data_IF_250991306328
#
_entry.id   IF_250991306328
#
_cell.length_a   1.000
_cell.length_b   1.000
_cell.length_c   1.000
_cell.angle_alpha   90.00
_cell.angle_beta   90.00
_cell.angle_gamma   90.00
#
_symmetry.space_group_name_H-M   'P 1'
#
loop_
_entity.id
_entity.type
_entity.pdbx_description
1 polymer ?
#
# COMPACT_ATOMS: atom_id res chain seq x y z
N UNK A 1 47.61 -12.92 21.01
CA UNK A 1 46.07 -13.70 20.75
C UNK A 1 45.48 -11.90 20.81
N UNK A 2 45.46 -11.37 19.69
CA UNK A 2 44.17 -11.71 18.75
C UNK A 2 43.16 -10.91 19.51
N UNK A 3 42.60 -9.56 18.87
CA UNK A 3 41.46 -9.10 18.66
C UNK A 3 39.82 -9.49 18.68
N UNK A 4 38.84 -9.28 19.46
CA UNK A 4 37.47 -9.12 19.25
C UNK A 4 37.29 -8.03 20.09
N UNK A 5 37.46 -6.91 20.35
CA UNK A 5 36.25 -5.49 19.43
C UNK A 5 35.33 -6.33 19.25
N UNK A 6 34.27 -5.69 20.70
CA UNK A 6 32.74 -5.79 20.85
C UNK A 6 32.40 -4.55 20.16
N UNK A 7 31.81 -5.37 19.25
CA UNK A 7 30.99 -4.64 18.09
C UNK A 7 29.50 -4.94 19.25
N UNK A 8 29.56 -3.75 19.72
CA UNK A 8 28.20 -3.40 19.85
C UNK A 8 27.44 -2.59 19.07
N UNK A 9 26.77 -3.69 18.53
CA UNK A 9 25.78 -3.48 17.14
C UNK A 9 24.11 -2.65 18.19
N UNK A 10 24.54 -1.29 17.85
CA UNK A 10 23.21 -0.64 18.36
C UNK A 10 22.34 -0.95 17.20
N UNK A 11 21.21 -1.93 17.37
CA UNK A 11 20.53 -1.88 16.79
C UNK A 11 19.39 -0.47 17.13
N UNK A 12 19.58 0.37 16.02
CA UNK A 12 18.76 1.63 15.57
C UNK A 12 17.57 0.82 14.55
N UNK A 13 16.64 0.54 15.92
CA UNK A 13 15.16 0.36 15.41
C UNK A 13 14.77 1.66 14.27
N UNK A 14 15.10 1.64 13.34
CA UNK A 14 14.59 2.48 12.49
C UNK A 14 13.28 2.21 12.45
N UNK A 15 12.45 3.51 13.54
CA UNK A 15 11.12 3.31 13.21
C UNK A 15 10.90 4.12 11.66
N UNK A 16 10.67 3.15 10.75
CA UNK A 16 10.34 3.53 9.62
C UNK A 16 9.07 4.17 9.71
N UNK A 17 8.99 5.41 10.16
CA UNK A 17 7.58 6.19 10.01
C UNK A 17 6.77 5.79 8.26
N UNK A 18 6.25 4.97 8.84
CA UNK A 18 5.51 4.46 7.27
C UNK A 18 4.58 5.96 6.90
N UNK A 19 4.67 6.19 5.73
CA UNK A 19 3.54 6.96 5.54
C UNK A 19 2.05 6.41 5.20
N UNK A 20 0.96 6.67 6.20
CA UNK A 20 -0.11 5.99 6.11
C UNK A 20 -1.12 6.67 4.96
N UNK A 21 -0.66 6.09 3.39
CA UNK A 21 -0.88 6.79 2.63
C UNK A 21 -1.73 5.55 1.74
N UNK A 22 -1.82 5.81 0.36
CA UNK A 22 -2.33 4.71 -0.43
C UNK A 22 -1.47 3.48 -1.06
N UNK A 23 -1.98 2.35 -0.42
CA UNK A 23 -1.24 1.17 -0.93
C UNK A 23 -0.91 1.25 -2.70
N UNK A 24 -0.06 0.93 -2.97
CA UNK A 24 0.52 0.05 -4.45
C UNK A 24 -0.37 0.14 -5.49
N UNK A 25 -1.34 -0.55 -5.00
CA UNK A 25 -2.56 -1.17 -5.73
C UNK A 25 -3.69 -0.11 -5.93
N UNK A 26 -4.08 0.64 -5.04
CA UNK A 26 -4.56 1.71 -4.50
C UNK A 26 -4.15 2.91 -5.74
N UNK A 27 -2.75 3.34 -5.70
CA UNK A 27 -2.76 4.49 -6.24
C UNK A 27 -2.23 3.78 -7.58
N UNK A 28 -2.46 2.59 -8.59
CA UNK A 28 -2.20 1.54 -9.49
C UNK A 28 -3.86 2.08 -10.42
N UNK A 29 -4.71 1.98 -9.13
CA UNK A 29 -6.42 2.33 -9.74
C UNK A 29 -6.10 3.92 -9.94
N UNK A 30 -5.96 4.69 -9.05
CA UNK A 30 -5.99 6.19 -9.10
C UNK A 30 -4.92 6.60 -10.50
N UNK A 31 -3.87 6.48 -10.91
CA UNK A 31 -3.32 6.39 -11.94
C UNK A 31 -3.71 5.74 -13.41
N UNK A 32 -4.63 4.78 -13.50
CA UNK A 32 -5.32 4.15 -14.21
C UNK A 32 -6.43 5.39 -14.38
N UNK A 33 -7.17 5.67 -13.27
CA UNK A 33 -8.29 6.44 -13.85
C UNK A 33 -7.77 7.59 -14.41
N UNK A 34 -6.84 8.13 -13.93
CA UNK A 34 -6.03 9.56 -14.47
C UNK A 34 -5.68 9.36 -16.33
N UNK A 35 -4.87 7.66 -16.77
CA UNK A 35 -5.11 7.55 -17.99
C UNK A 35 -6.06 7.47 -18.54
N UNK A 36 -7.31 6.98 -18.58
CA UNK A 36 -9.26 6.99 -19.21
C UNK A 36 -8.79 8.45 -19.53
N UNK A 37 -8.34 9.22 -18.91
CA UNK A 37 -9.07 11.05 -18.76
C UNK A 37 -8.01 11.57 -19.95
N UNK A 38 -6.93 11.23 -19.76
CA UNK A 38 -6.10 11.81 -20.49
C UNK A 38 -6.32 11.98 -21.94
N UNK A 39 -6.41 12.45 -22.93
CA UNK A 39 -6.70 12.93 -24.19
C UNK A 39 -5.70 12.25 -24.73
N UNK A 40 -5.74 11.83 -26.12
CA UNK A 40 -4.80 10.31 -27.16
C UNK A 40 -3.56 11.68 -27.62
N UNK A 41 -3.71 13.12 -27.86
CA UNK A 41 -2.65 13.93 -27.86
C UNK A 41 -1.64 14.26 -26.96
N UNK A 42 -2.75 14.29 -26.00
CA UNK A 42 -1.89 14.81 -24.45
C UNK A 42 -1.53 13.22 -24.03
N UNK A 43 -1.88 12.06 -24.54
CA UNK A 43 -1.04 10.69 -23.85
C UNK A 43 0.24 10.66 -24.78
N UNK A 44 0.39 11.15 -25.88
CA UNK A 44 1.74 11.24 -26.67
C UNK A 44 2.72 11.91 -25.79
N UNK A 45 2.45 13.51 -25.16
CA UNK A 45 3.02 14.24 -25.02
C UNK A 45 3.46 13.52 -23.31
N UNK A 46 2.45 13.43 -22.85
CA UNK A 46 2.86 12.32 -21.28
C UNK A 46 3.83 11.30 -21.65
N UNK A 47 4.00 10.41 -22.69
CA UNK A 47 5.15 9.65 -22.66
C UNK A 47 5.78 9.56 -23.18
N UNK A 48 6.34 11.20 -23.94
CA UNK A 48 7.80 11.85 -24.03
C UNK A 48 8.62 12.45 -23.09
N UNK A 49 7.40 12.66 -22.26
CA UNK A 49 8.13 13.16 -20.67
C UNK A 49 8.53 12.06 -19.63
N UNK A 50 7.92 10.87 -19.90
CA UNK A 50 7.92 10.10 -19.32
C UNK A 50 8.74 8.97 -19.58
N UNK A 51 9.70 9.01 -21.07
CA UNK A 51 10.49 8.35 -21.51
C UNK A 51 9.78 6.97 -22.14
N UNK A 52 8.48 6.83 -23.27
CA UNK A 52 7.90 5.66 -23.35
C UNK A 52 6.51 5.18 -21.83
N UNK A 53 7.00 5.36 -20.91
CA UNK A 53 5.98 5.40 -19.35
C UNK A 53 4.96 5.79 -19.48
N UNK A 54 3.93 5.27 -19.07
CA UNK A 54 2.97 6.34 -18.59
C UNK A 54 3.00 6.11 -16.97
N UNK A 55 1.79 6.57 -16.63
CA UNK A 55 1.71 7.24 -15.08
C UNK A 55 1.66 6.21 -14.28
N UNK A 56 1.14 4.74 -14.46
CA UNK A 56 1.05 3.26 -13.36
C UNK A 56 2.58 2.61 -13.33
N UNK A 57 3.07 2.99 -14.21
CA UNK A 57 4.63 2.04 -14.53
C UNK A 57 5.24 2.72 -12.56
N UNK A 58 4.64 4.33 -12.42
CA UNK A 58 5.60 4.71 -11.63
C UNK A 58 4.95 4.75 -10.07
N UNK A 59 3.70 4.04 -9.69
CA UNK A 59 3.12 3.10 -8.71
C UNK A 59 3.85 3.67 -7.15
N UNK A 60 4.99 3.16 -7.68
CA UNK A 60 6.20 2.54 -6.47
C UNK A 60 6.55 3.78 -6.29
N UNK A 61 7.16 5.04 -6.97
CA UNK A 61 8.51 5.82 -6.68
C UNK A 61 8.08 6.56 -5.71
N UNK A 62 7.07 6.97 -5.02
CA UNK A 62 6.82 7.77 -3.69
C UNK A 62 7.45 7.09 -2.46
N UNK A 63 6.98 5.70 -2.37
CA UNK A 63 7.80 5.56 -1.25
C UNK A 63 9.13 4.93 -1.59
N UNK A 64 9.70 4.51 -2.77
CA UNK A 64 10.86 4.82 -2.62
C UNK A 64 11.52 6.12 -2.24
N UNK A 65 11.01 7.32 -2.92
CA UNK A 65 11.42 8.37 -2.18
C UNK A 65 11.71 8.59 -0.60
N UNK A 66 10.42 8.62 -0.36
CA UNK A 66 10.56 8.56 1.15
C UNK A 66 11.19 7.33 2.07
N UNK A 67 11.70 6.03 1.34
CA UNK A 67 12.79 5.26 1.65
C UNK A 67 14.10 5.97 1.89
N UNK A 68 14.37 6.94 0.86
CA UNK A 68 16.10 7.78 0.76
C UNK A 68 16.08 8.56 1.30
N UNK A 69 14.73 9.79 1.29
CA UNK A 69 14.82 10.78 1.86
C UNK A 69 13.56 11.02 3.25
N UNK A 70 13.46 10.36 4.24
CA UNK A 70 12.39 10.24 4.70
C UNK A 70 12.05 11.76 5.46
N UNK A 71 12.84 12.47 5.45
CA UNK A 71 12.39 13.95 5.69
C UNK A 71 11.18 14.34 5.05
N UNK A 72 10.98 13.81 3.54
CA UNK A 72 9.84 14.40 2.28
C UNK A 72 8.58 13.85 2.79
N UNK A 73 8.33 13.51 4.13
CA UNK A 73 7.42 12.65 4.73
C UNK A 73 5.84 13.74 4.72
N UNK A 74 6.60 15.13 5.44
CA UNK A 74 5.60 16.25 5.58
C UNK A 74 4.78 17.11 4.55
N UNK A 75 5.59 15.86 3.16
CA UNK A 75 4.67 16.75 1.86
C UNK A 75 3.80 16.03 1.64
N UNK A 76 3.46 14.85 2.56
CA UNK A 76 2.36 14.11 2.21
C UNK A 76 0.82 14.57 2.63
N UNK A 77 1.09 15.17 3.79
CA UNK A 77 0.39 15.78 4.84
C UNK A 77 0.41 16.98 4.83
N UNK A 78 -0.93 17.39 5.61
CA UNK A 78 -1.55 18.77 5.88
C UNK A 78 -2.82 19.03 6.93
N UNK A 79 -2.37 18.65 8.68
CA UNK A 79 -3.53 18.31 9.50
C UNK A 79 -4.02 19.77 9.30
N UNK A 80 -5.45 19.22 9.63
CA UNK A 80 -6.49 19.95 10.31
C UNK A 80 -6.34 20.68 11.98
N UNK A 81 -6.77 21.77 12.43
CA UNK A 81 -6.61 21.91 13.76
C UNK A 81 -7.69 21.19 14.62
N UNK A 82 -8.74 20.77 14.50
CA UNK A 82 -10.03 20.41 15.52
C UNK A 82 -11.22 19.39 14.70
N UNK A 83 -11.27 18.22 15.37
CA UNK A 83 -12.68 18.26 14.45
C UNK A 83 -13.69 18.89 14.43
N UNK A 84 -14.55 19.24 13.43
CA UNK A 84 -15.48 19.79 13.23
C UNK A 84 -15.50 20.98 13.10
N UNK A 85 -13.98 21.88 12.84
CA UNK A 85 -13.57 22.60 12.51
C UNK A 85 -14.35 23.40 10.93
N UNK A 86 -14.81 24.35 10.23
CA UNK A 86 -14.60 25.07 9.47
C UNK A 86 -13.87 25.77 8.48
N UNK A 87 -12.86 26.08 9.58
CA UNK A 87 -11.71 26.67 9.02
C UNK A 87 -10.78 25.56 8.94
N UNK A 88 -10.48 25.43 7.50
CA UNK A 88 -9.35 24.16 7.05
C UNK A 88 -7.96 24.97 6.85
N UNK A 89 -6.89 24.21 7.42
CA UNK A 89 -5.61 24.74 7.54
C UNK A 89 -5.29 24.10 5.76
N UNK A 90 -5.13 25.36 4.91
CA UNK A 90 -4.80 24.96 3.27
C UNK A 90 -3.38 25.80 3.58
N UNK A 91 -2.67 26.11 4.56
CA UNK A 91 -1.15 26.81 4.35
C UNK A 91 -0.25 26.03 5.71
N UNK A 92 1.41 26.71 5.07
CA UNK A 92 2.30 25.74 5.85
C UNK A 92 2.94 26.91 6.03
N UNK A 93 3.85 26.62 7.34
CA UNK A 93 4.26 28.09 7.58
C UNK A 93 6.18 27.99 7.06
N UNK A 94 6.41 26.39 6.68
CA UNK A 94 7.42 26.09 6.30
C UNK A 94 7.29 26.08 4.72
N UNK A 95 6.54 26.59 3.64
CA UNK A 95 6.17 25.96 2.26
C UNK A 95 6.57 24.57 2.03
N UNK A 96 6.35 23.67 2.94
CA UNK A 96 6.73 22.10 2.48
C UNK A 96 5.83 21.51 3.65
N UNK A 97 4.55 21.79 2.64
CA UNK A 97 3.73 20.54 2.93
C UNK A 97 2.86 19.95 2.01
N UNK A 98 1.81 19.30 1.74
CA UNK A 98 1.10 18.64 0.98
C UNK A 98 0.64 19.70 -0.40
N UNK A 99 -0.33 21.23 -0.02
CA UNK A 99 -0.66 21.77 -1.30
C UNK A 99 0.27 22.89 -1.52
N UNK A 100 1.57 23.34 -0.35
CA UNK A 100 2.54 23.91 -0.85
C UNK A 100 3.18 23.00 -2.09
N UNK A 101 3.60 21.42 -1.89
CA UNK A 101 3.86 21.24 -3.08
C UNK A 101 3.54 21.08 -4.37
N UNK A 102 2.16 20.68 -4.28
CA UNK A 102 0.92 20.53 -5.51
C UNK A 102 1.29 21.84 -6.21
N UNK A 103 1.45 23.03 -5.79
CA UNK A 103 1.16 24.01 -6.17
C UNK A 103 2.76 24.39 -6.77
N UNK A 104 3.79 24.25 -6.23
CA UNK A 104 5.45 23.93 -6.22
C UNK A 104 5.14 23.23 -7.83
N UNK A 105 4.91 21.98 -8.02
CA UNK A 105 5.10 21.10 -9.36
C UNK A 105 4.45 21.70 -10.17
N UNK A 106 3.16 21.65 -10.20
CA UNK A 106 2.10 22.17 -10.79
C UNK A 106 2.68 23.82 -11.71
N UNK A 107 3.40 24.71 -10.65
CA UNK A 107 3.42 25.83 -11.52
C UNK A 107 5.29 25.68 -12.31
N UNK A 108 5.84 24.80 -11.84
CA UNK A 108 7.02 24.13 -12.20
C UNK A 108 7.18 23.74 -14.16
N UNK A 109 5.73 22.63 -14.18
CA UNK A 109 5.61 22.48 -15.21
C UNK A 109 4.87 23.38 -15.99
N UNK A 110 4.16 24.25 -15.27
CA UNK A 110 3.11 24.88 -16.26
C UNK A 110 4.61 26.11 -16.84
N UNK A 111 5.78 25.98 -16.51
CA UNK A 111 6.52 27.06 -16.79
C UNK A 111 7.87 26.32 -16.94
N UNK A 112 8.05 25.10 -17.54
CA UNK A 112 8.89 24.17 -18.34
C UNK A 112 8.49 24.33 -19.82
N UNK A 113 9.15 23.71 -20.32
CA UNK A 113 9.46 23.52 -22.04
C UNK A 113 9.10 24.57 -22.89
N UNK A 114 8.54 24.14 -23.85
CA UNK A 114 8.13 25.02 -24.75
C UNK A 114 6.33 25.32 -25.20
N UNK A 115 5.73 26.86 -24.70
CA UNK A 115 4.13 26.92 -24.86
C UNK A 115 4.27 25.66 -26.24
N UNK A 116 3.05 25.65 -26.36
CA UNK A 116 1.55 25.02 -26.89
C UNK A 116 1.51 26.28 -28.16
N UNK A 117 1.52 26.58 -29.16
CA UNK A 117 0.79 27.52 -30.08
C UNK A 117 -0.03 28.07 -29.97
N UNK A 118 -0.36 29.37 -29.85
CA UNK A 118 -1.62 30.41 -29.79
C UNK A 118 -2.81 30.66 -28.77
N UNK A 119 -2.15 29.90 -27.64
CA UNK A 119 -2.51 30.13 -26.25
C UNK A 119 -1.97 30.94 -25.44
N UNK A 120 -2.49 31.51 -24.94
CA UNK A 120 -2.21 32.49 -24.11
C UNK A 120 -1.60 32.01 -22.71
N UNK A 121 -0.14 31.66 -23.02
CA UNK A 121 0.38 31.33 -21.70
C UNK A 121 0.59 32.05 -20.78
N UNK A 122 -0.36 32.18 -19.29
CA UNK A 122 0.03 32.40 -18.54
C UNK A 122 1.40 31.74 -17.64
N UNK A 123 2.47 32.95 -17.58
CA UNK A 123 3.48 32.14 -16.69
C UNK A 123 2.84 32.20 -15.40
N UNK A 124 3.20 31.05 -14.70
CA UNK A 124 2.26 30.60 -13.29
C UNK A 124 3.49 31.24 -12.10
N UNK A 125 3.58 32.35 -11.50
CA UNK A 125 4.50 32.44 -10.51
C UNK A 125 4.71 31.13 -9.65
N UNK A 126 5.74 30.82 -9.78
CA UNK A 126 6.36 29.38 -9.07
C UNK A 126 6.16 29.92 -7.26
N UNK A 127 5.55 29.39 -6.34
CA UNK A 127 5.64 29.55 -4.93
C UNK A 127 6.85 28.86 -4.12
N UNK A 128 7.41 30.21 -3.27
CA UNK A 128 8.38 29.42 -2.41
C UNK A 128 8.29 28.09 -2.25
N UNK A 129 9.44 27.35 -1.94
CA UNK A 129 9.54 25.66 -1.83
C UNK A 129 11.07 25.12 -1.05
N UNK A 130 10.57 24.57 0.42
CA UNK A 130 11.68 24.40 0.87
C UNK A 130 11.63 22.92 1.24
N UNK A 131 12.25 22.46 0.16
CA UNK A 131 12.63 20.91 0.08
C UNK A 131 14.19 20.81 0.99
N UNK A 132 13.56 19.14 1.70
CA UNK A 132 14.77 19.01 2.86
C UNK A 132 15.99 18.73 2.29
N UNK A 133 16.23 18.50 0.71
CA UNK A 133 17.21 18.48 0.47
C UNK A 133 17.74 19.14 -0.82
N UNK A 134 18.50 20.17 -0.99
CA UNK A 134 19.15 20.47 -2.69
C UNK A 134 19.25 19.61 -3.74
N UNK A 135 17.89 19.12 -4.32
CA UNK A 135 17.48 18.65 -5.29
C UNK A 135 17.05 19.34 -6.84
N UNK A 136 17.96 19.49 -7.66
CA UNK A 136 17.22 19.39 -8.90
C UNK A 136 16.06 18.34 -9.63
N UNK A 137 14.98 19.07 -9.61
CA UNK A 137 14.31 18.33 -10.13
C UNK A 137 13.82 18.22 -11.76
N UNK A 138 14.49 17.19 -13.14
CA UNK A 138 13.91 17.41 -13.62
C UNK A 138 12.31 17.09 -14.10
N UNK A 139 11.43 17.54 -15.39
CA UNK A 139 10.20 17.55 -15.32
C UNK A 139 9.27 16.35 -15.04
N UNK A 140 9.99 15.16 -15.25
CA UNK A 140 9.67 13.71 -15.05
C UNK A 140 9.58 13.65 -13.32
N UNK A 141 10.27 13.99 -12.62
CA UNK A 141 10.39 14.02 -11.10
C UNK A 141 9.27 15.27 -10.81
N UNK A 142 9.07 16.30 -10.79
CA UNK A 142 8.03 17.34 -11.04
C UNK A 142 6.78 16.46 -10.87
N UNK A 143 6.41 16.03 -12.42
CA UNK A 143 5.07 15.54 -12.92
C UNK A 143 4.66 14.26 -11.91
N UNK A 144 5.93 13.33 -11.46
CA UNK A 144 5.58 12.33 -10.79
C UNK A 144 5.13 12.59 -9.52
N UNK A 145 6.13 13.47 -8.26
CA UNK A 145 5.60 14.44 -7.39
C UNK A 145 3.70 14.52 -7.65
N UNK A 146 3.64 15.67 -8.15
CA UNK A 146 2.39 16.37 -9.09
C UNK A 146 1.44 15.23 -8.92
N UNK A 147 1.41 14.03 -9.37
CA UNK A 147 0.59 13.00 -9.50
C UNK A 147 0.14 12.21 -8.08
N UNK A 148 1.66 11.98 -7.18
CA UNK A 148 1.47 11.33 -6.02
C UNK A 148 0.66 12.16 -4.88
N UNK A 149 1.05 13.72 -5.20
CA UNK A 149 0.76 14.97 -4.10
C UNK A 149 -0.58 15.03 -4.19
N UNK A 150 -1.17 14.89 -5.62
CA UNK A 150 -2.75 14.74 -6.08
C UNK A 150 -3.88 13.86 -5.77
N UNK A 151 -3.03 12.37 -5.50
CA UNK A 151 -3.54 11.16 -5.06
C UNK A 151 -3.77 11.54 -3.61
N UNK A 152 -2.71 12.01 -2.89
CA UNK A 152 -2.50 12.08 -1.21
C UNK A 152 -3.97 13.14 -0.91
N UNK A 153 -3.52 13.79 -1.62
CA UNK A 153 -4.78 15.32 -1.49
C UNK A 153 -6.25 14.46 -1.26
N UNK A 154 -6.50 12.99 -1.62
CA UNK A 154 -7.81 12.55 -1.84
C UNK A 154 -7.72 11.35 -0.89
N UNK A 155 -6.26 11.16 -0.07
CA UNK A 155 -6.31 10.01 1.18
C UNK A 155 -7.11 10.75 2.02
N UNK A 156 -8.04 10.37 3.04
CA UNK A 156 -8.67 11.23 4.02
C UNK A 156 -7.74 11.16 5.45
N UNK A 157 -6.72 10.91 5.71
CA UNK A 157 -5.88 10.48 6.93
C UNK A 157 -4.97 11.32 6.58
N UNK A 158 -4.35 12.03 5.07
CA UNK A 158 -3.01 13.54 5.35
C UNK A 158 -3.40 14.20 4.72
N UNK A 159 -5.19 14.55 5.15
CA UNK A 159 -5.66 15.71 5.95
C UNK A 159 -6.63 15.47 7.28
N UNK A 160 -5.72 14.51 8.12
CA UNK A 160 -6.64 14.73 9.57
C UNK A 160 -6.71 15.28 10.28
N UNK A 161 -6.60 15.60 11.67
CA UNK A 161 -6.56 16.71 12.33
C UNK A 161 -5.04 16.51 13.60
N UNK A 162 -4.92 17.28 14.01
CA UNK A 162 -3.96 17.48 14.82
C UNK A 162 -3.84 16.69 16.11
N UNK A 163 -3.05 16.03 16.89
CA UNK A 163 -3.37 15.63 18.09
C UNK A 163 -3.65 16.41 19.21
N UNK A 164 -4.55 16.27 19.83
CA UNK A 164 -5.32 15.10 20.45
C UNK A 164 -6.38 14.26 19.01
N UNK A 165 -6.79 15.24 18.35
CA UNK A 165 -8.08 14.85 17.65
C UNK A 165 -8.59 13.39 16.60
N UNK A 166 -6.55 13.11 16.15
CA UNK A 166 -6.13 12.81 14.95
C UNK A 166 -7.03 11.38 14.83
N UNK A 167 -7.71 11.18 13.79
CA UNK A 167 -8.53 9.68 13.48
C UNK A 167 -7.10 8.55 13.12
N UNK A 168 -6.31 8.90 12.99
CA UNK A 168 -5.49 7.77 12.48
C UNK A 168 -5.07 7.50 13.74
N UNK A 169 -4.59 7.62 15.13
CA UNK A 169 -3.95 7.09 16.23
C UNK A 169 -5.48 6.36 16.62
N UNK A 170 -6.76 6.29 16.44
CA UNK A 170 -7.56 6.02 17.51
C UNK A 170 -7.65 4.45 16.96
N UNK A 171 -7.49 3.58 17.91
CA UNK A 171 -7.73 2.25 18.07
C UNK A 171 -8.89 1.48 17.25
N UNK A 172 -8.85 1.11 16.55
CA UNK A 172 -10.00 -0.12 15.67
C UNK A 172 -9.98 -1.35 16.63
N UNK A 173 -11.35 -1.22 17.42
CA UNK A 173 -12.05 -2.71 17.80
C UNK A 173 -12.56 -3.65 16.92
N UNK A 174 -12.28 -5.00 16.77
CA UNK A 174 -12.38 -5.56 15.20
C UNK A 174 -12.92 -7.07 16.25
N UNK A 175 -13.36 -7.01 17.57
CA UNK A 175 -13.63 -8.05 17.94
C UNK A 175 -14.86 -8.92 18.16
N UNK A 176 -16.22 -8.20 16.80
CA UNK A 176 -17.04 -8.80 16.18
C UNK A 176 -16.85 -9.33 15.13
N UNK A 177 -15.95 -8.87 14.05
CA UNK A 177 -15.44 -9.32 13.14
C UNK A 177 -14.09 -10.31 12.68
N UNK A 178 -14.30 -11.60 12.25
CA UNK A 178 -13.53 -13.01 12.83
C UNK A 178 -12.64 -12.86 11.63
N UNK A 179 -12.95 -11.93 10.67
CA UNK A 179 -11.71 -11.81 9.08
C UNK A 179 -10.78 -11.13 9.14
N UNK A 180 -11.63 -9.44 10.08
CA UNK A 180 -10.45 -8.73 10.21
C UNK A 180 -10.01 -9.06 11.01
N UNK A 181 -10.53 -9.59 12.39
CA UNK A 181 -9.47 -9.53 13.81
C UNK A 181 -8.34 -10.49 13.20
N UNK A 182 -8.76 -11.58 12.59
CA UNK A 182 -7.70 -12.75 12.02
C UNK A 182 -6.46 -11.97 11.19
N UNK A 183 -6.86 -11.35 10.45
CA UNK A 183 -5.79 -10.30 9.28
C UNK A 183 -4.85 -9.62 10.29
N UNK A 184 -5.52 -8.75 11.28
CA UNK A 184 -5.04 -8.18 11.84
C UNK A 184 -4.23 -8.51 12.69
N UNK A 185 -4.09 -10.07 13.07
CA UNK A 185 -3.47 -10.68 14.25
C UNK A 185 -2.36 -11.33 13.44
N UNK A 186 -2.61 -11.45 12.22
CA UNK A 186 -1.34 -12.18 11.36
C UNK A 186 -0.61 -11.04 11.03
N UNK A 187 -1.06 -9.74 10.71
CA UNK A 187 -0.49 -8.54 9.63
C UNK A 187 0.72 -7.91 10.85
N UNK A 188 -0.50 -7.43 11.97
CA UNK A 188 0.08 -6.31 13.00
C UNK A 188 0.38 -6.88 14.15
N UNK A 189 -0.38 -8.31 14.55
CA UNK A 189 0.01 -9.10 16.16
C UNK A 189 -0.95 -7.99 17.21
N UNK A 190 -1.75 -7.63 17.10
CA UNK A 190 -3.35 -6.82 17.68
C UNK A 190 -4.58 -7.40 17.28
N UNK A 191 -5.69 -6.88 18.31
CA UNK A 191 -6.71 -7.37 18.05
C UNK A 191 -7.31 -5.69 17.68
N UNK A 192 -6.56 -4.37 17.74
CA UNK A 192 -6.70 -3.17 18.40
C UNK A 192 -5.77 -2.40 17.55
N UNK A 193 -5.43 -2.08 16.13
CA UNK A 193 -4.55 -1.46 15.51
C UNK A 193 -5.25 -0.49 15.09
N UNK A 194 -3.97 0.63 15.24
CA UNK A 194 -4.38 2.25 14.95
C UNK A 194 -5.21 1.75 13.55
N UNK A 195 -6.17 3.11 13.49
CA UNK A 195 -6.82 3.46 12.02
C UNK A 195 -6.55 3.43 10.95
N UNK A 196 -4.96 4.07 10.66
CA UNK A 196 -4.37 4.79 10.34
C UNK A 196 -3.81 2.85 9.30
N UNK A 197 -2.84 2.66 10.35
CA UNK A 197 -2.45 0.67 9.98
C UNK A 197 -3.30 0.06 9.35
N UNK A 198 -4.73 0.24 10.05
CA UNK A 198 -5.72 -0.66 10.15
C UNK A 198 -5.97 -0.30 8.66
N UNK A 199 -6.49 0.67 8.29
CA UNK A 199 -7.31 1.13 6.64
C UNK A 199 -5.84 0.39 5.69
N UNK A 200 -4.68 0.83 5.86
CA UNK A 200 -3.20 0.44 5.23
C UNK A 200 -2.84 -1.11 4.92
N UNK A 201 -2.75 -1.75 5.41
CA UNK A 201 -2.07 -3.27 6.42
C UNK A 201 -2.88 -4.01 6.08
N UNK A 202 -4.27 -3.47 6.41
CA UNK A 202 -5.53 -4.92 6.73
C UNK A 202 -6.52 -4.72 5.65
N UNK A 203 -7.27 -3.15 5.97
CA UNK A 203 -8.37 -3.24 5.41
C UNK A 203 -8.46 -3.05 3.72
N UNK A 204 -7.63 -1.96 3.29
CA UNK A 204 -7.27 -2.30 1.65
C UNK A 204 -7.08 -3.42 0.88
N UNK A 205 -5.66 -4.02 1.45
CA UNK A 205 -5.18 -5.21 1.25
C UNK A 205 -6.16 -6.29 0.79
N UNK A 206 -7.00 -6.47 1.97
CA UNK A 206 -7.98 -7.34 2.17
C UNK A 206 -9.46 -7.19 1.23
N UNK A 207 -9.87 -5.94 1.28
CA UNK A 207 -10.92 -5.58 0.70
C UNK A 207 -10.81 -5.51 -0.94
N UNK A 208 -9.45 -5.60 -1.61
CA UNK A 208 -9.02 -5.76 -2.79
C UNK A 208 -9.30 -7.12 -3.28
N UNK A 209 -8.39 -7.81 -2.60
CA UNK A 209 -8.64 -8.96 -2.36
C UNK A 209 -9.74 -10.13 -2.68
N UNK A 210 -10.72 -9.45 -1.34
CA UNK A 210 -12.05 -10.49 -1.49
C UNK A 210 -12.91 -9.59 -2.90
N UNK A 211 -12.53 -8.48 -3.41
CA UNK A 211 -13.32 -7.97 -4.18
C UNK A 211 -12.51 -8.00 -5.87
N UNK A 212 -11.99 -9.03 -6.28
CA UNK A 212 -11.01 -9.06 -7.05
C UNK A 212 -11.36 -8.80 -8.84
N UNK A 213 -11.96 -9.79 -8.28
CA UNK A 213 -13.06 -9.82 -10.07
C UNK A 213 -13.87 -8.10 -10.43
N UNK A 214 -13.89 -7.27 -9.07
CA UNK A 214 -14.60 -6.35 -9.59
C UNK A 214 -13.56 -5.35 -9.34
N UNK A 215 -12.63 -5.28 -8.75
CA UNK A 215 -11.20 -4.33 -8.72
C UNK A 215 -10.86 -4.22 -9.64
N UNK A 216 -10.55 -5.40 -10.85
CA UNK A 216 -9.70 -5.55 -11.90
C UNK A 216 -10.76 -5.15 -13.13
N UNK A 217 -12.03 -4.97 -12.83
CA UNK A 217 -13.32 -4.28 -13.73
C UNK A 217 -13.35 -2.77 -14.41
N UNK A 218 -14.41 -2.29 -15.23
CA UNK A 218 -14.36 -0.83 -16.06
C UNK A 218 -14.23 0.12 -14.68
N UNK A 219 -14.19 0.03 -12.93
CA UNK A 219 -14.86 1.51 -12.49
C UNK A 219 -13.87 1.97 -12.26
N UNK A 220 -12.84 1.88 -12.54
CA UNK A 220 -11.08 3.02 -13.07
C UNK A 220 -11.61 3.57 -13.68
N UNK A 221 -12.78 3.69 -14.58
CA UNK A 221 -12.76 4.71 -16.10
C UNK A 221 -13.15 6.04 -15.41
N UNK A 222 -12.94 7.11 -15.90
CA UNK A 222 -13.20 8.41 -15.66
C UNK A 222 -14.78 8.63 -15.81
N UNK A 223 -15.59 7.68 -16.53
CA UNK A 223 -17.13 7.76 -17.02
C UNK A 223 -17.52 7.10 -16.31
N UNK A 224 -17.22 6.92 -14.77
CA UNK A 224 -17.79 5.89 -13.89
C UNK A 224 -18.60 7.15 -13.02
N UNK A 225 -17.67 8.50 -12.78
CA UNK A 225 -18.03 9.78 -12.50
C UNK A 225 -19.71 10.60 -12.99
N UNK A 226 -19.64 9.85 -14.42
CA UNK A 226 -20.50 10.98 -15.19
C UNK A 226 -20.30 12.24 -15.15
N UNK A 227 -21.59 12.82 -14.75
CA UNK A 227 -21.77 14.66 -14.55
C UNK A 227 -20.60 15.37 -13.53
N UNK A 228 -20.40 14.63 -12.75
CA UNK A 228 -19.15 15.08 -11.97
C UNK A 228 -17.57 15.18 -12.32
N UNK A 229 -17.57 14.44 -13.11
CA UNK A 229 -16.58 14.60 -13.68
C UNK A 229 -16.18 15.88 -14.96
N UNK A 230 -17.58 16.07 -15.74
CA UNK A 230 -17.50 17.75 -16.07
C UNK A 230 -17.65 18.75 -14.85
N UNK A 231 -18.06 18.40 -13.75
CA UNK A 231 -18.36 19.74 -12.99
C UNK A 231 -16.66 19.83 -12.68
N UNK A 232 -16.03 18.64 -12.11
CA UNK A 232 -14.84 18.92 -11.18
C UNK A 232 -13.77 20.05 -12.69
N UNK A 233 -13.81 19.57 -13.67
CA UNK A 233 -13.02 19.92 -15.35
C UNK A 233 -13.42 21.29 -15.26
N UNK A 234 -14.52 21.40 -15.17
CA UNK A 234 -15.41 23.13 -15.25
C UNK A 234 -14.66 23.95 -13.87
N UNK A 235 -14.89 23.47 -12.65
CA UNK A 235 -14.46 23.54 -11.43
C UNK A 235 -12.69 24.53 -11.72
N UNK A 236 -12.15 23.17 -12.40
CA UNK A 236 -10.55 23.58 -12.58
C UNK A 236 -10.40 25.04 -13.29
N UNK A 237 -11.50 24.43 -14.69
CA UNK A 237 -10.77 25.61 -15.95
C UNK A 237 -11.48 26.99 -15.38
N UNK A 238 -12.34 27.72 -14.02
CA UNK A 238 -12.65 28.65 -13.48
C UNK A 238 -11.16 28.64 -12.34
N UNK A 239 -10.63 28.34 -11.89
CA UNK A 239 -9.64 28.18 -10.72
C UNK A 239 -8.77 28.07 -10.37
N UNK A 240 -8.72 27.29 -11.70
CA UNK A 240 -6.78 26.76 -11.86
C UNK A 240 -5.97 25.86 -10.92
N UNK A 241 -5.24 26.49 -10.46
CA UNK A 241 -4.50 26.25 -9.08
C UNK A 241 -5.12 26.96 -7.86
N UNK A 242 -5.84 27.29 -8.10
CA UNK A 242 -6.99 27.86 -6.47
C UNK A 242 -7.89 26.62 -6.24
N UNK A 243 -7.59 25.65 -7.10
CA UNK A 243 -8.91 24.49 -7.29
C UNK A 243 -8.46 23.30 -5.93
N UNK A 244 -7.19 23.20 -6.00
CA UNK A 244 -6.29 22.39 -5.16
C UNK A 244 -6.75 22.88 -4.05
N UNK A 245 -7.19 24.15 -3.18
CA UNK A 245 -7.38 24.52 -1.65
C UNK A 245 -9.13 23.84 -1.77
N UNK A 246 -9.75 23.88 -2.91
CA UNK A 246 -11.33 23.67 -3.01
C UNK A 246 -11.16 22.14 -2.43
N UNK A 247 -10.60 21.41 -3.16
CA UNK A 247 -10.18 20.17 -3.27
C UNK A 247 -9.49 19.56 -2.02
N UNK A 248 -9.08 19.87 -1.50
CA UNK A 248 -8.29 19.72 0.03
C UNK A 248 -9.08 20.20 1.08
N UNK A 249 -10.08 21.15 0.87
CA UNK A 249 -11.56 21.47 2.12
C UNK A 249 -11.85 20.47 1.60
N UNK A 250 -12.35 20.45 0.37
CA UNK A 250 -13.52 18.98 -0.08
C UNK A 250 -12.93 17.28 1.19
N UNK A 251 -11.88 16.95 1.02
CA UNK A 251 -11.11 16.13 1.66
C UNK A 251 -11.13 15.95 2.85
N UNK A 252 -10.97 17.01 3.77
CA UNK A 252 -10.39 17.06 5.26
C UNK A 252 -11.89 17.36 5.88
N UNK A 253 -13.00 17.91 4.95
CA UNK A 253 -14.79 17.44 5.24
C UNK A 253 -14.89 16.89 5.44
N UNK A 254 -14.34 15.28 5.00
CA UNK A 254 -14.94 13.63 4.86
C UNK A 254 -14.62 13.59 6.32
N UNK A 255 -13.47 13.92 6.66
CA UNK A 255 -12.55 13.20 8.14
C UNK A 255 -14.04 13.84 9.03
N UNK A 256 -14.64 15.13 9.06
CA UNK A 256 -15.82 15.84 10.17
C UNK A 256 -16.81 14.54 9.81
N UNK A 257 -16.80 13.93 8.50
CA UNK A 257 -17.81 13.29 8.64
C UNK A 257 -18.30 11.40 8.75
N UNK A 258 -17.00 11.15 8.33
CA UNK A 258 -16.45 9.68 8.28
C UNK A 258 -16.99 8.64 9.39
N UNK A 259 -16.35 9.25 10.22
CA UNK A 259 -16.94 8.90 11.99
C UNK A 259 -17.66 9.53 12.58
N UNK A 260 -19.20 9.05 12.59
CA UNK A 260 -20.18 8.97 13.30
C UNK A 260 -19.93 9.03 15.15
N UNK A 261 -21.26 9.36 15.95
CA UNK A 261 -21.16 9.15 17.28
C UNK A 261 -21.17 7.45 17.54
N UNK A 262 -22.18 7.36 16.53
CA UNK A 262 -22.15 5.69 17.06
C UNK A 262 -20.91 4.67 16.60
N UNK A 263 -19.95 5.05 16.18
CA UNK A 263 -18.84 4.61 15.71
C UNK A 263 -18.08 4.55 16.14
N UNK A 264 -18.44 4.84 17.49
CA UNK A 264 -17.39 4.77 18.87
C UNK A 264 -17.44 4.22 20.32
N UNK A 265 -16.79 3.09 20.71
CA UNK A 265 -17.15 2.73 21.87
C UNK A 265 -16.01 3.32 22.92
N UNK A 266 -16.65 3.08 24.27
CA UNK A 266 -15.40 3.56 25.33
C UNK A 266 -14.86 2.23 25.52
N UNK A 267 -13.34 2.32 25.59
CA UNK A 267 -12.76 1.14 25.84
C UNK A 267 -12.08 1.11 27.62
N UNK A 268 -12.75 2.37 28.09
CA UNK A 268 -12.07 2.18 29.48
C UNK A 268 -13.34 2.83 30.57
N UNK A 269 -13.77 2.21 31.71
CA UNK A 269 -14.47 2.88 32.31
C UNK A 269 -14.55 4.25 32.78
N UNK A 270 -14.19 5.26 32.53
CA UNK A 270 -13.95 6.42 33.18
C UNK A 270 -14.30 7.21 31.34
N UNK A 271 -14.20 6.93 30.23
CA UNK A 271 -14.63 7.16 29.19
C UNK A 271 -13.87 8.17 28.57
N UNK A 272 -12.91 8.07 28.67
CA UNK A 272 -11.39 8.92 28.63
C UNK A 272 -10.91 8.43 27.14
N UNK A 273 -10.77 7.03 26.90
CA UNK A 273 -10.32 6.70 25.72
C UNK A 273 -11.41 5.53 25.05
N UNK A 274 -11.57 6.34 23.84
CA UNK A 274 -12.50 5.49 22.54
C UNK A 274 -11.55 4.59 21.81
N UNK A 275 -11.98 3.61 21.27
CA UNK A 275 -12.05 3.17 19.90
C UNK A 275 -13.02 2.79 18.99
N UNK A 276 -12.77 3.08 17.43
CA UNK A 276 -14.04 2.91 16.17
C UNK A 276 -14.31 1.61 16.47
N UNK A 277 -15.54 1.90 16.59
CA UNK A 277 -15.86 0.48 16.46
C UNK A 277 -16.16 0.11 14.97
N UNK A 278 -15.61 -1.16 14.48
CA UNK A 278 -15.76 -2.28 13.63
C UNK A 278 -17.12 -2.52 13.29
N UNK A 279 -18.24 -2.27 12.24
CA UNK A 279 -19.21 -2.70 11.55
C UNK A 279 -19.43 -2.63 10.34
N UNK A 280 -20.66 -3.67 9.73
CA UNK A 280 -20.76 -3.88 8.20
C UNK A 280 -21.14 -2.90 7.82
N UNK A 281 -21.94 -1.68 8.37
CA UNK A 281 -22.21 -0.39 7.77
C UNK A 281 -20.98 0.08 7.63
N UNK A 282 -19.76 0.20 8.62
CA UNK A 282 -18.77 1.15 8.55
C UNK A 282 -18.17 0.33 7.49
N UNK A 283 -18.01 -0.59 7.34
CA UNK A 283 -17.20 -1.51 5.97
C UNK A 283 -18.02 -0.91 4.55
N UNK A 284 -19.04 -1.05 4.32
CA UNK A 284 -19.71 -1.04 3.09
C UNK A 284 -19.32 0.99 3.00
N UNK A 285 -19.64 1.58 4.51
CA UNK A 285 -19.34 3.21 4.16
C UNK A 285 -17.93 3.17 3.63
N UNK A 286 -17.05 2.56 4.12
CA UNK A 286 -15.30 2.53 4.17
C UNK A 286 -14.76 2.18 2.84
N UNK A 287 -15.48 1.03 2.33
CA UNK A 287 -15.40 0.72 0.74
C UNK A 287 -16.05 1.66 0.04
N UNK A 288 -17.22 2.12 -0.20
CA UNK A 288 -17.59 2.95 -0.85
C UNK A 288 -16.84 4.21 -1.32
N UNK A 289 -16.65 4.76 0.08
CA UNK A 289 -15.58 6.14 0.30
C UNK A 289 -14.43 5.92 -0.24
N UNK A 290 -13.92 5.07 -0.18
CA UNK A 290 -12.20 4.86 -0.54
C UNK A 290 -12.15 4.58 -2.40
N UNK A 291 -13.50 3.91 -2.59
CA UNK A 291 -13.71 3.24 -3.94
C UNK A 291 -13.72 5.21 -4.62
N UNK A 292 -14.41 5.92 -4.10
CA UNK A 292 -14.61 6.87 -4.52
C UNK A 292 -13.73 7.78 -4.87
N UNK A 293 -12.99 8.01 -3.33
CA UNK A 293 -11.70 8.61 -3.74
C UNK A 293 -10.62 8.27 -4.45
N UNK A 294 -10.59 7.36 -4.51
CA UNK A 294 -9.46 6.52 -6.12
C UNK A 294 -10.05 7.41 -7.37
N UNK A 295 -11.05 7.27 -7.46
CA UNK A 295 -12.06 7.73 -8.84
C UNK A 295 -11.42 9.18 -9.21
N UNK A 296 -12.21 9.84 -8.20
CA UNK A 296 -11.81 11.28 -8.00
C UNK A 296 -10.51 11.89 -7.74
N UNK A 297 -9.62 11.13 -7.11
CA UNK A 297 -8.58 11.30 -7.78
C UNK A 297 -7.61 11.16 -8.64
N UNK A 298 -8.09 9.85 -8.91
CA UNK A 298 -7.42 9.54 -10.76
C UNK A 298 -8.36 10.62 -11.73
N UNK A 299 -9.28 11.40 -11.79
CA UNK A 299 -9.57 12.07 -12.44
C UNK A 299 -9.28 13.74 -12.39
N UNK A 300 -9.07 13.97 -11.29
CA UNK A 300 -8.39 14.92 -10.92
C UNK A 300 -6.82 15.64 -11.21
N UNK A 301 -6.19 14.15 -11.09
CA UNK A 301 -4.83 14.03 -11.90
C UNK A 301 -5.13 14.28 -13.37
N UNK A 302 -5.52 13.29 -13.72
CA UNK A 302 -6.24 13.65 -15.36
C UNK A 302 -6.44 14.81 -16.13
N UNK A 303 -7.49 15.57 -15.28
CA UNK A 303 -7.72 17.10 -15.05
C UNK A 303 -6.62 17.82 -15.54
N UNK A 304 -5.65 17.89 -14.37
CA UNK A 304 -4.49 18.64 -14.44
C UNK A 304 -3.33 18.46 -15.27
N UNK A 305 -3.22 17.13 -15.29
CA UNK A 305 -2.42 16.45 -16.60
C UNK A 305 -2.62 16.95 -18.11
N UNK A 306 -3.94 16.62 -18.38
CA UNK A 306 -4.19 17.31 -19.36
C UNK A 306 -3.95 18.83 -19.68
N UNK A 307 -4.55 19.92 -18.49
CA UNK A 307 -4.00 21.25 -18.41
C UNK A 307 -2.59 21.58 -18.72
N UNK A 308 -1.80 20.95 -18.02
CA UNK A 308 -0.08 20.97 -18.09
C UNK A 308 -0.09 20.63 -19.86
N UNK A 309 -0.30 19.44 -20.10
CA UNK A 309 0.17 19.39 -21.41
C UNK A 309 -0.44 19.35 -22.54
N UNK A 310 -1.90 20.42 -22.32
CA UNK A 310 -2.49 21.02 -23.31
C UNK A 310 -1.42 22.59 -23.66
N UNK A 311 -1.00 23.01 -22.49
CA UNK A 311 0.15 24.67 -22.43
C UNK A 311 1.10 24.17 -22.63
N UNK A 312 2.06 23.57 -22.11
CA UNK A 312 3.62 22.69 -22.44
C UNK A 312 3.75 21.91 -23.53
N UNK A 313 4.44 21.99 -23.86
CA UNK A 313 5.66 21.18 -24.66
C UNK A 313 6.88 20.53 -24.40
N UNK A 314 6.86 19.68 -23.23
CA UNK A 314 8.21 19.51 -21.86
C UNK A 314 8.50 17.66 -22.94
N UNK A 315 9.91 17.86 -22.89
CA UNK A 315 10.62 17.15 -22.95
C UNK A 315 11.40 16.43 -22.23
N UNK A 316 11.67 15.01 -22.21
CA UNK A 316 12.04 14.15 -21.31
C UNK A 316 13.70 15.19 -20.98
N UNK A 317 13.54 15.02 -19.26
CA UNK A 317 15.44 15.50 -19.24
C UNK A 317 15.93 14.13 -18.18
N UNK A 318 16.76 13.33 -18.89
CA UNK A 318 18.05 12.89 -17.88
C UNK A 318 18.71 13.53 -16.51
N UNK A 319 18.66 14.65 -16.72
CA UNK A 319 19.09 15.19 -15.26
C UNK A 319 18.25 15.32 -14.71
N UNK A 320 18.16 14.36 -14.03
CA UNK A 320 17.30 14.33 -12.59
C UNK A 320 18.51 14.55 -11.01
N UNK A 321 18.11 15.04 -9.85
CA UNK A 321 18.87 15.10 -9.08
C UNK A 321 17.97 14.00 -8.04
N UNK A 322 17.12 13.05 -8.42
CA UNK A 322 16.60 12.09 -7.63
C UNK A 322 16.68 10.92 -8.57
N UNK A 323 17.70 9.99 -8.34
CA UNK A 323 18.21 8.54 -8.97
C UNK A 323 17.44 7.34 -8.34
N UNK A 324 15.96 6.87 -8.62
CA UNK A 324 15.46 6.14 -7.79
C UNK A 324 15.12 5.13 -9.21
N UNK A 325 15.38 4.06 -8.82
CA UNK A 325 15.77 2.97 -9.68
C UNK A 325 14.15 1.98 -9.15
N UNK A 326 13.56 1.31 -9.86
CA UNK A 326 12.31 0.57 -9.84
C UNK A 326 13.28 -1.05 -8.72
N UNK A 327 12.54 -0.93 -7.64
CA UNK A 327 12.87 -1.78 -6.60
C UNK A 327 12.78 -3.35 -7.61
N UNK A 328 14.21 -4.03 -7.91
CA UNK A 328 13.66 -4.89 -8.55
C UNK A 328 12.89 -6.15 -7.43
N UNK A 329 11.72 -6.35 -7.60
CA UNK A 329 10.90 -7.19 -7.10
C UNK A 329 11.47 -8.79 -6.92
N UNK A 330 12.55 -8.81 -6.21
CA UNK A 330 12.74 -10.54 -6.48
C UNK A 330 12.21 -11.47 -6.09
N UNK A 331 11.54 -11.69 -7.35
CA UNK A 331 11.06 -13.08 -7.09
C UNK A 331 10.90 -14.09 -6.56
N UNK A 332 11.84 -13.81 -6.15
CA UNK A 332 12.98 -15.24 -5.68
C UNK A 332 13.71 -14.69 -4.30
N UNK A 333 12.64 -14.02 -3.21
CA UNK A 333 12.82 -13.94 -1.87
C UNK A 333 12.59 -15.93 -1.54
N UNK A 334 13.30 -16.60 -2.74
CA UNK A 334 13.32 -18.49 -2.43
C UNK A 334 13.24 -18.45 -1.14
N UNK A 335 12.47 -18.86 -0.44
CA UNK A 335 13.04 -19.17 1.37
C UNK A 335 14.34 -20.12 1.48
N UNK A 336 15.08 -19.05 1.00
CA UNK A 336 16.64 -20.65 1.25
C UNK A 336 16.13 -21.22 2.38
N UNK A 337 15.84 -20.57 3.36
CA UNK A 337 15.59 -21.27 4.88
C UNK A 337 14.33 -22.42 4.41
N UNK A 338 13.54 -22.58 4.02
CA UNK A 338 12.62 -23.35 3.25
C UNK A 338 13.13 -24.57 2.34
N UNK A 339 13.75 -24.05 1.57
CA UNK A 339 14.94 -25.46 0.67
C UNK A 339 15.69 -26.18 1.55
N UNK A 340 16.82 -24.90 2.51
CA UNK A 340 17.71 -25.75 3.10
C UNK A 340 16.66 -26.65 4.23
N UNK A 341 15.96 -26.57 5.27
CA UNK A 341 14.63 -27.38 5.28
C UNK A 341 14.35 -28.14 5.10
N UNK A 342 13.67 -28.24 3.55
CA UNK A 342 13.21 -29.31 2.76
C UNK A 342 14.63 -30.70 2.45
N UNK A 343 15.63 -29.67 2.02
CA UNK A 343 17.33 -30.67 2.20
C UNK A 343 17.26 -31.23 2.95
N UNK A 344 17.24 -30.85 4.15
CA UNK A 344 17.67 -31.70 5.59
C UNK A 344 16.71 -32.46 6.27
N UNK A 345 15.27 -32.16 6.01
CA UNK A 345 14.21 -32.79 6.11
C UNK A 345 14.51 -34.62 5.21
N UNK A 346 14.81 -34.51 3.93
CA UNK A 346 15.01 -35.69 2.86
C UNK A 346 16.32 -36.30 3.48
N UNK A 347 17.47 -35.62 3.60
CA UNK A 347 18.84 -36.24 4.46
C UNK A 347 18.31 -37.48 5.29
N UNK A 348 16.86 -36.89 6.43
CA UNK A 348 17.22 -37.15 7.57
C UNK A 348 16.10 -38.63 7.26
N UNK A 349 15.15 -37.70 6.33
CA UNK A 349 14.48 -39.70 5.65
C UNK A 349 15.35 -40.62 5.26
N UNK A 350 16.42 -40.26 4.35
CA UNK A 350 17.00 -41.21 4.04
C UNK A 350 17.78 -41.76 5.25
N UNK A 351 18.64 -41.18 6.26
CA UNK A 351 19.39 -41.99 7.11
C UNK A 351 18.25 -42.41 7.89
N UNK A 352 17.19 -42.38 8.33
CA UNK A 352 15.91 -43.51 9.15
C UNK A 352 15.60 -44.76 8.41
N UNK A 353 15.70 -44.21 6.77
CA UNK A 353 15.22 -45.53 6.13
C UNK A 353 16.79 -46.15 6.50
N UNK A 354 18.09 -46.00 5.87
CA UNK A 354 19.36 -46.74 6.00
C UNK A 354 19.33 -47.57 7.48
N UNK A 355 19.04 -46.62 8.37
CA UNK A 355 18.79 -47.13 9.61
C UNK A 355 18.04 -48.08 10.08
N UNK A 356 16.93 -48.04 9.57
CA UNK A 356 15.63 -49.44 9.48
C UNK A 356 15.98 -50.43 8.78
N UNK A 357 16.71 -50.06 7.43
CA UNK A 357 17.34 -50.88 6.68
C UNK A 357 18.43 -52.28 7.70
N UNK A 358 19.31 -51.84 8.40
CA UNK A 358 20.26 -52.03 8.72
C UNK A 358 19.97 -52.85 9.99
N UNK A 359 18.56 -52.00 10.90
CA UNK A 359 18.01 -52.56 12.34
C UNK A 359 17.28 -53.79 11.76
N UNK A 360 16.61 -54.06 10.43
CA UNK A 360 16.18 -55.23 9.79
C UNK A 360 16.88 -56.24 9.37
N UNK A 361 18.03 -55.85 8.34
CA UNK A 361 19.21 -56.83 8.58
C UNK A 361 19.86 -57.29 9.65
N UNK A 362 20.19 -56.70 10.86
CA UNK A 362 20.52 -57.27 12.01
C UNK A 362 19.37 -58.07 12.45
N UNK A 363 18.03 -57.88 12.56
CA UNK A 363 17.07 -58.99 13.20
C UNK A 363 17.08 -59.99 12.24
N UNK A 364 16.86 -60.19 10.46
CA UNK A 364 16.96 -61.32 9.69
C UNK A 364 18.50 -62.13 10.20
N UNK A 365 19.31 -61.43 10.58
CA UNK A 365 20.62 -62.32 11.15
C UNK A 365 20.72 -62.28 12.31
N UNK A 366 19.78 -62.09 13.28
CA UNK A 366 19.86 -62.72 14.74
C UNK A 366 18.84 -63.74 14.03
N UNK A 367 17.92 -64.06 13.28
CA UNK A 367 17.06 -65.25 13.18
C UNK A 367 17.48 -66.01 12.41
N UNK A 368 18.06 -65.81 11.16
CA UNK A 368 19.23 -66.59 10.72
C UNK A 368 20.08 -67.47 11.55
N UNK A 369 20.78 -67.01 12.56
CA UNK A 369 21.45 -67.87 13.60
C UNK A 369 20.59 -67.98 14.77
N UNK A 370 19.52 -67.84 14.89
CA UNK A 370 18.31 -68.85 15.93
C UNK A 370 17.68 -69.66 15.29
N UNK A 371 18.96 -70.82 14.59
CA UNK A 371 18.63 -72.48 14.29
C UNK A 371 17.30 -73.16 14.90
N UNK A 372 16.42 -72.47 15.75
CA UNK A 372 15.09 -72.79 16.51
C UNK A 372 13.70 -71.66 16.02
N UNK A 373 13.44 -71.22 15.56
CA UNK A 373 12.61 -70.10 15.06
C UNK A 373 11.77 -70.46 14.08
N UNK A 374 11.98 -70.93 12.79
CA UNK A 374 11.34 -71.03 11.87
C UNK A 374 11.10 -72.78 12.09
N UNK A 375 11.14 -73.82 13.37
CA UNK A 375 10.73 -75.31 13.12
C UNK A 375 9.65 -75.02 14.03
N UNK A 376 9.62 -74.19 14.79
CA UNK A 376 8.50 -73.75 15.84
C UNK A 376 7.40 -73.04 15.21
N UNK A 377 7.62 -72.52 14.54
CA UNK A 377 6.62 -71.83 13.43
C UNK A 377 5.53 -72.46 12.55
N UNK A 378 6.09 -73.61 12.10
CA UNK A 378 5.45 -74.13 11.06
C UNK A 378 5.17 -76.28 11.44
N UNK A 379 5.25 -76.24 13.12
CA UNK A 379 4.92 -77.23 13.23
C UNK A 379 3.61 -77.80 14.30
N UNK A 380 2.49 -76.22 14.40
CA UNK A 380 1.21 -76.39 14.85
C UNK A 380 0.11 -76.54 13.78
N UNK A 381 0.18 -77.36 12.74
CA UNK A 381 -1.27 -77.45 12.73
C UNK A 381 -0.73 -78.88 11.83
N UNK A 382 -0.86 -80.26 12.81
CA UNK A 382 -1.15 -81.22 12.91
C UNK A 382 -2.54 -81.21 12.65
N UNK A 383 -3.41 -81.23 11.26
CA UNK A 383 -5.44 -81.34 11.63
C UNK A 383 -5.17 -82.51 12.33
N UNK A 384 -6.29 -82.99 12.65
CA UNK A 384 -6.78 -84.14 13.13
C UNK A 384 -8.15 -84.05 12.56
N UNK A 385 -8.49 -85.46 12.05
CA UNK A 385 -9.79 -85.42 10.99
C UNK A 385 -10.86 -85.92 12.23
N UNK A 386 -12.08 -85.10 12.36
CA UNK A 386 -13.31 -85.83 13.27
C UNK A 386 -14.35 -86.14 12.24
N UNK A 387 -14.42 -87.51 12.56
CA UNK A 387 -15.32 -88.20 12.05
C UNK A 387 -15.58 -89.32 12.80
N UNK A 388 -16.28 -90.13 13.58
CA UNK A 388 -17.10 -90.73 13.91
C UNK A 388 -17.81 -91.08 15.22
N UNK A 389 -19.46 -90.53 15.21
CA UNK A 389 -20.09 -91.00 16.49
C UNK A 389 -20.28 -92.32 16.28
N UNK A 390 -21.04 -92.95 17.67
CA UNK A 390 -20.94 -94.60 18.31
C UNK A 390 -21.23 -95.52 17.53
N UNK A 391 -20.86 -96.42 18.01
CA UNK A 391 -21.57 -97.43 18.24
C UNK A 391 -20.27 -98.94 19.47
#
# INVERSE_FOLDING_TARGET
MKCAVNICVAFIALHITLVAGWDQICREAIESTAMSAITYMRLRRLKVLLKGEDLVDYTWWADEVLKRIPESKPLHYQYQPEKGSKDFNLKCSNNFCLLAGIKYFYATLMNLGNPVQDLENPKVEIPPFNYPRKVKFSAADCLKYLVVLLSDLHHPLHLDFEQPDSLSTIPVDLSEFPLWENVSMQTLKTKKPPYADFLKYIYMPKYIEVNENAWYGSWTHVSTLGLRYSTELDLFNKKTSDCFEVWAAETASLNNTLLEKDDYVETDHMGHSKAIKFTEQLDSKLGFLMRLQIVMAGARVGIVVNHILSHRQISYDEQTGLVIQRPQVDSTEKNVGYYVLMVVFVILVIVLIIVLFLVFKNLLNQMSKSKGFMSRLFLSRKYQPVNKLPE
#
